data_IF_112553325031
#
_entry.id   IF_112553325031
#
_cell.length_a   1.000
_cell.length_b   1.000
_cell.length_c   1.000
_cell.angle_alpha   90.00
_cell.angle_beta   90.00
_cell.angle_gamma   90.00
#
_symmetry.space_group_name_H-M   'P 1'
#
loop_
_entity.id
_entity.type
_entity.pdbx_description
1 polymer ?
#
# COMPACT_ATOMS: atom_id res chain seq x y z
N UNK A 1 -20.12 -37.79 6.40
CA UNK A 1 -19.43 -36.83 5.96
C UNK A 1 -17.66 -36.60 5.99
N UNK A 2 -16.49 -36.80 4.79
CA UNK A 2 -15.79 -37.63 5.15
C UNK A 2 -14.89 -36.06 5.65
N UNK A 3 -13.91 -35.83 5.99
CA UNK A 3 -13.08 -34.85 6.46
C UNK A 3 -12.40 -34.59 5.66
N UNK A 4 -12.08 -33.41 4.38
CA UNK A 4 -10.86 -32.94 3.50
C UNK A 4 -9.61 -32.85 3.80
N UNK A 5 -9.08 -33.51 3.46
CA UNK A 5 -7.57 -33.87 3.02
C UNK A 5 -6.81 -33.05 3.83
N UNK A 6 -5.78 -33.16 4.74
CA UNK A 6 -4.84 -32.33 5.41
C UNK A 6 -4.12 -31.32 4.33
N UNK A 7 -3.58 -29.91 4.77
CA UNK A 7 -3.00 -29.10 4.37
C UNK A 7 -1.73 -29.60 4.36
N UNK A 8 -0.78 -29.13 3.10
CA UNK A 8 0.65 -29.86 3.58
C UNK A 8 1.31 -29.35 5.04
N UNK A 9 2.07 -30.49 5.58
CA UNK A 9 2.70 -30.18 6.45
C UNK A 9 4.04 -29.40 6.59
N UNK A 10 4.00 -28.17 6.77
CA UNK A 10 4.78 -27.17 6.87
C UNK A 10 4.89 -25.28 7.06
N UNK A 11 3.68 -25.04 7.24
CA UNK A 11 3.11 -23.65 6.90
C UNK A 11 2.57 -23.38 8.39
N UNK A 12 2.95 -22.79 9.54
CA UNK A 12 3.05 -22.25 10.56
C UNK A 12 1.56 -21.04 9.94
N UNK A 13 0.52 -21.23 11.12
CA UNK A 13 -0.66 -20.24 10.42
C UNK A 13 -0.22 -18.88 11.17
N UNK A 14 0.45 -18.30 9.62
CA UNK A 14 0.87 -17.38 9.59
C UNK A 14 -0.05 -16.03 10.04
N UNK A 15 -1.24 -15.47 10.66
CA UNK A 15 -2.14 -15.02 10.60
C UNK A 15 -1.99 -13.33 10.65
N UNK A 16 -2.34 -12.59 10.15
CA UNK A 16 -1.68 -11.00 9.30
C UNK A 16 -3.17 -10.73 9.67
N UNK A 17 -3.10 -9.86 10.86
CA UNK A 17 -4.18 -8.46 11.11
C UNK A 17 -4.40 -7.91 9.95
N UNK A 18 -6.08 -8.01 9.30
CA UNK A 18 -6.88 -7.33 8.60
C UNK A 18 -7.40 -6.09 9.41
N UNK A 19 -6.56 -4.99 8.85
CA UNK A 19 -7.53 -3.81 9.32
C UNK A 19 -8.51 -2.89 9.14
N UNK A 20 -8.72 -3.34 7.57
CA UNK A 20 -9.77 -3.16 6.90
C UNK A 20 -10.21 -3.90 5.55
N UNK A 21 -11.18 -4.01 5.11
CA UNK A 21 -11.67 -4.49 4.12
C UNK A 21 -13.29 -4.28 3.55
N UNK A 22 -13.10 -3.92 1.98
CA UNK A 22 -14.46 -3.52 1.55
C UNK A 22 -14.33 -4.31 -0.24
N UNK A 23 -15.12 -4.09 -1.12
CA UNK A 23 -15.37 -4.40 -2.24
C UNK A 23 -13.97 -4.27 -3.13
N UNK A 24 -13.10 -2.74 -2.86
CA UNK A 24 -12.07 -2.26 -3.80
C UNK A 24 -10.88 -2.35 -2.72
N UNK A 25 -10.71 -2.75 -2.01
CA UNK A 25 -9.59 -2.12 -0.91
C UNK A 25 -9.35 -3.59 0.18
N UNK A 26 -7.88 -4.05 0.10
CA UNK A 26 -7.72 -4.40 1.64
C UNK A 26 -6.41 -3.40 2.12
N UNK A 27 -6.74 -3.43 3.35
CA UNK A 27 -5.43 -2.99 4.45
C UNK A 27 -5.33 -4.28 5.40
N UNK A 28 -3.85 -4.35 5.68
CA UNK A 28 -3.71 -5.36 6.21
C UNK A 28 -2.52 -4.67 7.39
N UNK A 29 -2.02 -5.62 8.48
CA UNK A 29 -1.10 -5.37 9.51
C UNK A 29 0.40 -6.23 9.48
N UNK A 30 0.96 -5.88 8.27
CA UNK A 30 2.41 -7.22 8.74
C UNK A 30 3.07 -7.09 9.69
N UNK A 31 3.14 -7.95 10.34
CA UNK A 31 4.21 -8.02 11.23
C UNK A 31 5.44 -7.94 10.96
N UNK A 32 6.67 -7.82 11.92
CA UNK A 32 8.09 -7.58 12.24
C UNK A 32 8.71 -9.34 11.51
N UNK A 33 9.57 -9.16 10.80
CA UNK A 33 10.15 -11.00 10.33
C UNK A 33 9.57 -11.20 9.06
N UNK A 34 8.65 -10.83 8.89
CA UNK A 34 7.90 -11.35 7.55
C UNK A 34 8.15 -10.59 6.47
N UNK A 35 8.46 -11.58 4.94
CA UNK A 35 8.84 -10.79 3.43
C UNK A 35 7.58 -10.75 3.02
N UNK A 36 7.49 -9.47 2.01
CA UNK A 36 5.71 -9.05 1.95
C UNK A 36 5.26 -10.11 0.47
N UNK A 37 6.27 -10.96 -0.61
CA UNK A 37 6.03 -11.68 -1.81
C UNK A 37 7.16 -11.98 -1.72
N UNK A 38 7.14 -13.51 -2.37
CA UNK A 38 8.02 -14.31 -2.57
C UNK A 38 9.47 -13.89 -3.44
N UNK A 39 10.35 -14.14 -2.75
CA UNK A 39 11.42 -13.85 -3.34
C UNK A 39 12.95 -14.98 -3.57
N UNK A 40 13.83 -15.13 -4.06
CA UNK A 40 14.61 -16.51 -4.12
C UNK A 40 15.42 -16.87 -2.59
N UNK A 41 15.14 -15.76 -1.79
CA UNK A 41 15.78 -16.39 -0.41
C UNK A 41 14.84 -17.08 0.58
N UNK A 42 13.22 -16.21 0.05
CA UNK A 42 11.87 -16.89 1.08
C UNK A 42 11.02 -17.35 -0.41
N UNK A 43 10.99 -18.45 -0.67
CA UNK A 43 10.11 -19.01 -1.36
C UNK A 43 8.39 -18.95 -0.68
N UNK A 44 8.43 -19.09 0.25
CA UNK A 44 7.07 -19.48 1.06
C UNK A 44 7.11 -18.37 2.49
N UNK A 45 6.09 -18.79 3.39
CA UNK A 45 5.77 -18.14 4.48
C UNK A 45 5.51 -16.45 4.61
N UNK A 46 5.36 -16.04 3.15
CA UNK A 46 5.15 -14.36 3.01
C UNK A 46 4.23 -14.13 3.47
N UNK A 47 3.72 -12.56 3.19
CA UNK A 47 2.67 -11.89 3.35
C UNK A 47 1.56 -12.36 2.41
N UNK A 48 1.70 -12.26 1.45
CA UNK A 48 0.81 -12.82 0.32
C UNK A 48 0.65 -14.04 0.24
N UNK A 49 1.58 -14.97 0.79
CA UNK A 49 1.14 -16.52 1.25
C UNK A 49 -0.19 -16.40 1.68
N UNK A 50 0.30 -16.06 3.24
CA UNK A 50 -1.25 -15.55 4.01
C UNK A 50 -2.34 -15.14 3.61
N UNK A 51 -2.03 -14.39 2.66
CA UNK A 51 -3.07 -12.96 2.14
C UNK A 51 -4.07 -14.36 1.38
N UNK A 52 -3.58 -14.80 0.35
CA UNK A 52 -4.16 -15.88 -0.33
C UNK A 52 -4.49 -16.68 0.33
N UNK A 53 -4.44 -17.29 0.95
CA UNK A 53 -5.21 -18.34 2.08
C UNK A 53 -6.20 -17.52 2.56
N UNK A 54 -6.02 -16.55 2.88
CA UNK A 54 -6.96 -15.86 3.58
C UNK A 54 -8.63 -15.28 2.98
N UNK A 55 -7.94 -14.70 1.23
CA UNK A 55 -8.71 -14.53 0.42
C UNK A 55 -10.10 -15.55 -0.12
N UNK A 56 -8.81 -17.09 -0.86
CA UNK A 56 -9.27 -18.33 -0.85
C UNK A 56 -10.71 -18.74 0.13
N UNK A 57 -10.37 -18.98 1.58
CA UNK A 57 -11.13 -19.21 2.49
C UNK A 57 -12.34 -18.46 2.69
N UNK A 58 -12.66 -16.99 1.53
CA UNK A 58 -13.85 -16.32 1.52
C UNK A 58 -14.64 -16.57 0.51
N UNK A 59 -14.33 -17.45 -0.22
CA UNK A 59 -15.24 -18.24 -1.41
C UNK A 59 -14.66 -16.76 -2.81
N UNK A 60 -15.68 -17.28 -4.21
CA UNK A 60 -15.71 -16.54 -5.16
C UNK A 60 -16.20 -15.31 -4.93
N UNK A 61 -16.07 -14.37 -6.05
CA UNK A 61 -16.98 -13.43 -6.14
C UNK A 61 -17.84 -13.48 -6.62
N UNK A 62 -18.83 -12.85 -5.57
CA UNK A 62 -20.72 -12.87 -6.17
C UNK A 62 -20.95 -11.35 -6.64
N UNK A 63 -20.14 -10.69 -7.01
CA UNK A 63 -20.10 -9.37 -7.02
C UNK A 63 -20.75 -9.32 -8.69
N UNK A 64 -21.75 -8.35 -8.73
CA UNK A 64 -22.43 -8.41 -10.60
C UNK A 64 -22.62 -6.66 -10.51
N UNK A 65 -22.65 -6.45 -11.89
CA UNK A 65 -23.26 -5.10 -11.96
C UNK A 65 -24.94 -4.49 -11.70
N UNK A 66 -25.02 -3.69 -11.54
CA UNK A 66 -26.76 -3.25 -11.65
C UNK A 66 -27.58 -4.21 -12.62
N UNK A 67 -28.68 -4.68 -12.13
CA UNK A 67 -29.37 -5.35 -13.14
C UNK A 67 -30.08 -3.77 -14.12
N UNK A 68 -30.24 -2.37 -13.69
CA UNK A 68 -30.41 -1.25 -14.22
C UNK A 68 -29.83 -0.37 -14.76
N UNK A 69 -28.46 -0.47 -15.64
CA UNK A 69 -28.09 0.23 -16.10
C UNK A 69 -28.48 0.84 -17.21
N UNK A 70 -28.93 2.09 -17.12
CA UNK A 70 -29.50 2.78 -17.73
C UNK A 70 -28.81 3.23 -19.63
N UNK A 71 -29.79 3.05 -20.16
CA UNK A 71 -29.13 3.28 -21.61
C UNK A 71 -28.43 4.63 -22.17
N UNK A 72 -27.33 5.03 -22.71
CA UNK A 72 -26.10 6.14 -23.00
C UNK A 72 -27.43 6.40 -23.69
N UNK A 73 -28.18 8.36 -23.59
CA UNK A 73 -28.59 8.84 -24.29
C UNK A 73 -28.26 8.94 -26.03
N UNK A 74 -26.87 8.72 -26.08
CA UNK A 74 -25.99 8.41 -27.59
C UNK A 74 -26.52 7.26 -28.05
N UNK A 75 -26.77 6.06 -27.23
CA UNK A 75 -27.61 4.70 -28.28
C UNK A 75 -29.09 4.78 -28.58
N UNK A 76 -29.54 5.92 -28.71
CA UNK A 76 -31.47 6.12 -28.93
C UNK A 76 -31.60 5.94 -30.22
N UNK A 77 -30.58 6.15 -31.08
CA UNK A 77 -30.84 6.21 -32.64
C UNK A 77 -30.37 4.46 -32.85
N UNK A 78 -29.36 3.73 -32.29
CA UNK A 78 -29.43 2.63 -32.85
C UNK A 78 -30.50 1.25 -33.26
N UNK A 79 -30.56 0.47 -33.94
CA UNK A 79 -31.16 -0.52 -34.04
C UNK A 79 -31.35 -0.95 -32.47
N UNK A 80 -32.27 -1.93 -32.47
CA UNK A 80 -32.39 -2.55 -31.25
C UNK A 80 -31.10 -3.99 -30.90
N UNK A 81 -30.95 -4.25 -32.01
CA UNK A 81 -30.04 -5.59 -32.04
C UNK A 81 -28.73 -5.08 -31.68
N UNK A 82 -28.36 -3.46 -31.91
CA UNK A 82 -27.36 -2.73 -31.65
C UNK A 82 -27.32 -2.24 -30.09
N UNK A 83 -28.70 -1.31 -29.96
CA UNK A 83 -28.58 -1.33 -28.16
C UNK A 83 -28.07 -2.78 -27.57
N UNK A 84 -28.70 -4.30 -27.77
CA UNK A 84 -28.60 -5.13 -27.06
C UNK A 84 -27.09 -5.43 -26.80
N UNK A 85 -26.19 -5.59 -27.87
CA UNK A 85 -24.67 -6.09 -27.98
C UNK A 85 -24.40 -4.52 -27.23
N UNK A 86 -24.32 -3.08 -27.29
CA UNK A 86 -23.89 -1.85 -26.46
C UNK A 86 -24.43 -2.24 -25.05
N UNK A 87 -25.53 -2.93 -24.26
CA UNK A 87 -25.75 -3.22 -22.82
C UNK A 87 -24.70 -4.00 -22.67
N UNK A 88 -24.92 -5.46 -23.18
CA UNK A 88 -23.73 -6.40 -23.14
C UNK A 88 -22.13 -6.01 -22.73
N UNK A 89 -21.68 -5.50 -24.21
CA UNK A 89 -20.48 -4.79 -24.05
C UNK A 89 -20.34 -4.01 -22.95
N UNK A 90 -21.31 -3.04 -22.20
CA UNK A 90 -21.48 -2.02 -21.07
C UNK A 90 -21.18 -2.81 -20.22
N UNK A 91 -22.01 -4.20 -19.24
CA UNK A 91 -21.72 -5.30 -18.88
C UNK A 91 -20.75 -5.93 -18.42
N UNK A 92 -19.80 -5.81 -19.67
CA UNK A 92 -18.45 -6.79 -20.10
C UNK A 92 -17.35 -5.60 -19.42
N UNK A 93 -17.37 -4.42 -19.62
CA UNK A 93 -16.64 -3.23 -19.31
C UNK A 93 -17.06 -3.32 -17.52
N UNK A 94 -17.96 -2.97 -17.33
CA UNK A 94 -18.54 -3.02 -15.66
C UNK A 94 -17.26 -4.21 -15.03
N UNK A 95 -17.97 -5.21 -15.57
CA UNK A 95 -17.28 -6.68 -14.91
C UNK A 95 -15.51 -6.12 -14.92
N UNK A 96 -14.87 -6.17 -15.75
CA UNK A 96 -13.57 -6.10 -15.70
C UNK A 96 -13.32 -4.56 -14.80
N UNK A 97 -14.15 -4.11 -15.13
CA UNK A 97 -13.07 -2.95 -13.79
C UNK A 97 -13.74 -2.50 -12.91
N UNK A 98 -15.01 -3.62 -12.46
CA UNK A 98 -14.93 -3.54 -10.91
C UNK A 98 -15.61 -4.68 -10.15
N UNK A 99 -15.51 -5.82 -11.54
CA UNK A 99 -14.72 -7.34 -10.57
C UNK A 99 -13.84 -7.42 -9.97
N UNK A 100 -13.65 -8.49 -8.81
CA UNK A 100 -12.61 -8.72 -8.06
C UNK A 100 -11.45 -8.96 -9.10
N UNK A 101 -10.02 -8.91 -8.83
CA UNK A 101 -9.22 -9.07 -9.80
C UNK A 101 -8.98 -10.57 -9.46
N UNK A 102 -8.39 -11.46 -10.17
CA UNK A 102 -7.88 -12.54 -9.63
C UNK A 102 -6.82 -13.24 -8.70
N UNK A 103 -6.11 -12.13 -8.65
CA UNK A 103 -5.01 -11.57 -7.17
C UNK A 103 -5.28 -10.15 -6.77
N UNK A 104 -5.45 -9.86 -5.92
CA UNK A 104 -5.59 -8.38 -5.18
C UNK A 104 -3.91 -7.91 -6.06
N UNK A 105 -3.72 -6.42 -6.30
CA UNK A 105 -2.60 -5.93 -6.89
C UNK A 105 -2.59 -4.95 -5.07
N UNK A 106 -0.86 -5.45 -5.17
CA UNK A 106 -0.19 -4.93 -4.08
C UNK A 106 0.61 -3.78 -4.40
N UNK A 107 0.56 -2.96 -3.48
CA UNK A 107 1.31 -1.51 -4.75
C UNK A 107 2.11 -0.97 -3.82
N UNK A 108 2.52 -1.18 -2.60
CA UNK A 108 3.57 -1.08 -2.26
C UNK A 108 4.35 -2.33 -0.95
N UNK A 109 5.74 -1.51 -0.42
CA UNK A 109 5.81 -3.13 0.27
C UNK A 109 6.57 -2.64 1.56
N UNK A 110 6.81 -3.09 2.56
CA UNK A 110 7.56 -2.49 3.58
C UNK A 110 8.82 -3.88 3.58
N UNK A 111 9.95 -3.60 4.51
CA UNK A 111 11.08 -4.40 4.36
C UNK A 111 10.67 -5.47 5.47
N UNK A 112 11.18 -6.49 5.67
CA UNK A 112 11.11 -8.03 6.04
C UNK A 112 10.89 -7.92 8.03
N UNK A 113 12.00 -6.63 8.53
CA UNK A 113 11.51 -6.28 9.64
C UNK A 113 11.17 -5.24 9.99
N UNK A 114 10.43 -4.34 8.97
CA UNK A 114 9.75 -3.16 9.43
C UNK A 114 7.91 -3.71 9.15
N UNK A 115 7.60 -3.81 10.68
CA UNK A 115 6.54 -3.93 10.77
C UNK A 115 5.26 -3.01 10.20
N UNK A 116 4.03 -2.94 9.82
CA UNK A 116 2.75 -1.89 9.83
C UNK A 116 2.07 -2.60 8.52
N UNK A 117 0.85 -1.12 7.85
CA UNK A 117 0.35 -0.84 7.35
C UNK A 117 0.37 -1.38 5.73
N UNK A 118 -0.08 -2.15 5.14
CA UNK A 118 0.04 -2.42 3.41
C UNK A 118 -1.25 -2.54 3.68
N UNK A 119 -1.41 -1.47 2.16
CA UNK A 119 -2.50 -1.87 1.28
C UNK A 119 -2.41 -2.40 -0.33
N UNK A 120 -3.84 -2.74 -0.84
CA UNK A 120 -3.90 -3.56 -1.95
C UNK A 120 -5.44 -3.51 -1.80
N UNK A 121 -5.26 -3.36 -3.33
CA UNK A 121 -6.38 -3.04 -4.13
C UNK A 121 -7.05 -4.54 -5.03
N UNK A 122 -8.24 -4.67 -4.68
CA UNK A 122 -9.20 -5.83 -4.85
C UNK A 122 -10.00 -5.68 -6.41
N UNK A 123 -10.22 -4.72 -6.89
CA UNK A 123 -10.48 -4.30 -7.82
C UNK A 123 -9.56 -3.48 -9.19
N UNK A 124 -9.53 -3.45 -10.16
CA UNK A 124 -9.21 -2.87 -11.48
C UNK A 124 -9.49 -1.31 -11.42
N UNK A 125 -10.97 -0.92 -10.81
CA UNK A 125 -10.85 0.85 -10.36
C UNK A 125 -9.97 0.80 -9.22
N UNK A 126 -10.15 0.40 -8.55
CA UNK A 126 -9.19 0.64 -6.89
C UNK A 126 -7.33 0.79 -7.65
N UNK A 127 -6.91 -0.36 -8.10
CA UNK A 127 -5.79 -0.46 -8.60
C UNK A 127 -5.45 0.90 -9.40
N UNK A 128 -6.13 1.40 -10.80
CA UNK A 128 -5.96 2.56 -11.05
C UNK A 128 -5.92 3.81 -10.38
N UNK A 129 -6.86 3.89 -9.29
CA UNK A 129 -7.07 5.02 -8.30
C UNK A 129 -5.65 4.89 -7.01
N UNK A 130 -5.67 3.57 -6.69
CA UNK A 130 -4.30 4.02 -5.91
C UNK A 130 -2.69 4.57 -6.83
N UNK A 131 -2.83 3.92 -7.78
CA UNK A 131 -1.29 3.86 -8.64
C UNK A 131 -1.25 5.03 -8.78
N UNK A 132 -2.39 5.93 -9.26
CA UNK A 132 -2.33 7.48 -9.38
C UNK A 132 -2.73 8.29 -8.19
N UNK A 133 -2.41 7.87 -6.96
CA UNK A 133 -2.16 8.58 -5.49
C UNK A 133 -0.58 8.20 -5.00
N UNK A 134 -0.70 7.03 -5.52
CA UNK A 134 1.07 6.88 -5.20
C UNK A 134 2.08 7.91 -5.90
N UNK A 135 1.71 7.88 -7.54
CA UNK A 135 2.90 8.32 -8.16
C UNK A 135 2.32 9.57 -8.15
N UNK A 136 1.20 10.80 -7.41
CA UNK A 136 0.94 11.88 -6.96
C UNK A 136 1.49 12.24 -6.00
N UNK A 137 1.92 11.39 -5.10
CA UNK A 137 2.11 11.74 -4.05
C UNK A 137 1.28 11.98 -2.92
N UNK A 138 -0.05 11.52 -2.54
CA UNK A 138 -0.95 12.14 -2.23
C UNK A 138 -1.23 11.40 -0.81
N UNK A 139 -0.44 10.08 -1.02
CA UNK A 139 -0.83 9.19 0.04
C UNK A 139 0.50 9.27 1.05
N UNK A 140 -0.31 9.52 2.28
CA UNK A 140 0.16 9.94 3.55
C UNK A 140 0.81 8.68 4.38
N UNK A 141 2.35 8.37 4.47
CA UNK A 141 2.52 7.52 5.17
C UNK A 141 3.36 7.98 6.54
N UNK A 142 3.25 7.35 7.75
CA UNK A 142 3.87 7.81 8.85
C UNK A 142 4.52 6.47 9.59
N UNK A 143 5.48 6.75 10.25
CA UNK A 143 6.14 5.69 10.61
C UNK A 143 6.39 6.48 12.00
N UNK A 144 6.34 5.34 12.86
CA UNK A 144 6.92 5.12 14.39
C UNK A 144 8.76 4.67 14.42
N UNK A 145 9.31 5.47 15.03
CA UNK A 145 10.95 4.90 14.70
C UNK A 145 11.56 5.21 16.23
N UNK A 146 12.90 4.48 16.92
CA UNK A 146 13.21 4.38 17.54
C UNK A 146 14.46 4.51 17.39
N UNK A 147 15.42 5.66 17.51
CA UNK A 147 16.41 5.81 17.21
C UNK A 147 17.88 5.43 18.63
N UNK A 148 19.04 5.28 18.39
CA UNK A 148 19.86 4.73 19.31
C UNK A 148 21.00 5.94 18.60
N UNK A 149 21.45 6.11 19.71
CA UNK A 149 23.05 7.18 19.68
C UNK A 149 24.17 6.24 18.69
N UNK A 150 25.01 7.05 18.29
CA UNK A 150 26.33 6.18 17.26
C UNK A 150 25.64 5.41 16.12
N UNK A 151 25.05 6.42 15.73
CA UNK A 151 24.62 6.21 14.06
C UNK A 151 26.41 6.36 13.02
N UNK A 152 26.24 4.91 12.32
CA UNK A 152 27.80 5.48 11.18
C UNK A 152 27.48 6.17 10.93
N UNK A 153 29.16 6.81 10.25
CA UNK A 153 29.45 7.93 9.14
C UNK A 153 28.60 8.17 8.23
N UNK A 154 28.21 6.70 7.51
CA UNK A 154 27.44 7.04 6.78
C UNK A 154 26.08 7.33 6.67
N UNK A 155 25.10 7.34 8.01
CA UNK A 155 24.10 7.28 8.32
C UNK A 155 23.64 9.49 8.38
N UNK A 156 24.89 9.89 8.24
CA UNK A 156 25.25 11.45 8.16
C UNK A 156 24.15 12.03 7.25
N UNK A 157 22.73 12.88 7.32
CA UNK A 157 22.37 13.31 6.78
C UNK A 157 22.87 14.03 5.57
N UNK A 158 22.94 13.82 4.17
CA UNK A 158 23.60 14.92 3.09
C UNK A 158 22.92 16.26 2.90
N UNK A 159 21.52 16.53 3.25
CA UNK A 159 20.99 17.49 2.89
C UNK A 159 19.87 17.94 4.29
N UNK A 160 20.15 19.63 4.86
CA UNK A 160 19.14 19.82 6.16
C UNK A 160 17.54 18.60 6.38
N UNK A 161 17.46 18.71 7.11
CA UNK A 161 16.21 18.34 7.51
C UNK A 161 15.65 19.34 8.33
N UNK A 162 14.32 19.28 8.11
CA UNK A 162 12.83 19.99 8.96
C UNK A 162 12.97 18.96 10.22
N UNK A 163 13.19 19.07 11.60
CA UNK A 163 12.59 18.30 12.54
C UNK A 163 12.52 19.28 13.69
N UNK A 164 10.59 18.95 13.64
CA UNK A 164 9.65 19.37 14.59
C UNK A 164 9.58 18.66 16.14
N UNK A 165 9.73 19.43 17.50
CA UNK A 165 9.74 18.58 18.78
C UNK A 165 7.91 19.10 18.80
N UNK A 166 7.18 18.37 18.75
CA UNK A 166 5.84 18.32 19.22
C UNK A 166 5.73 19.04 20.96
N UNK A 167 5.70 20.06 21.08
CA UNK A 167 5.71 20.67 22.02
C UNK A 167 3.78 20.51 23.02
N UNK A 168 3.64 20.56 23.91
CA UNK A 168 2.19 20.54 24.33
C UNK A 168 1.52 21.84 24.36
N UNK A 169 0.69 22.31 23.31
CA UNK A 169 0.03 23.33 22.76
C UNK A 169 0.38 24.20 21.85
N UNK A 170 1.24 24.43 21.17
CA UNK A 170 1.74 25.85 20.68
C UNK A 170 2.77 25.66 19.65
N UNK A 171 2.64 25.75 18.79
CA UNK A 171 3.38 26.11 17.45
C UNK A 171 4.91 25.59 17.32
N UNK A 172 5.23 25.08 16.42
CA UNK A 172 6.36 24.26 16.52
C UNK A 172 7.72 25.27 16.02
N UNK A 173 8.44 25.31 16.62
CA UNK A 173 10.03 26.09 15.94
C UNK A 173 10.31 25.53 15.07
N UNK A 174 10.67 25.67 13.73
CA UNK A 174 11.61 25.36 12.60
C UNK A 174 12.46 25.83 12.78
N UNK A 175 13.87 25.07 12.86
CA UNK A 175 15.35 25.47 12.77
C UNK A 175 15.93 24.56 11.59
N UNK A 176 15.65 25.17 10.36
CA UNK A 176 16.89 24.55 9.87
C UNK A 176 18.38 24.71 9.83
N UNK A 177 19.33 24.13 10.20
CA UNK A 177 20.63 24.09 10.65
C UNK A 177 21.24 22.46 10.41
N UNK A 178 22.27 22.54 9.42
CA UNK A 178 23.05 21.07 9.31
C UNK A 178 23.83 20.62 10.22
N UNK A 179 22.92 20.62 11.49
CA UNK A 179 24.17 19.76 12.69
C UNK A 179 22.98 18.45 13.43
N UNK A 180 23.66 17.02 13.44
CA UNK A 180 23.63 15.97 14.27
C UNK A 180 22.96 17.02 15.69
N UNK A 181 22.01 16.45 15.84
CA UNK A 181 21.84 16.72 17.19
C UNK A 181 21.81 14.94 18.34
N UNK A 182 22.44 15.53 19.69
CA UNK A 182 21.80 14.81 20.19
C UNK A 182 20.91 14.70 21.13
N UNK A 183 20.01 13.51 20.92
CA UNK A 183 18.76 13.49 21.07
C UNK A 183 18.41 12.95 22.75
N UNK A 184 17.56 13.22 23.90
CA UNK A 184 17.95 13.02 25.20
C UNK A 184 17.03 11.54 25.15
N UNK A 185 17.10 10.60 25.95
CA UNK A 185 16.25 9.50 26.47
C UNK A 185 14.84 9.95 26.81
N UNK A 186 13.85 9.73 25.68
CA UNK A 186 12.69 9.84 25.41
C UNK A 186 11.87 11.07 25.25
N UNK A 187 13.24 11.61 24.07
CA UNK A 187 12.75 13.09 23.30
C UNK A 187 11.60 12.12 22.18
N UNK A 188 10.30 13.06 21.97
CA UNK A 188 9.93 12.70 20.54
C UNK A 188 10.16 13.71 19.44
N UNK A 189 10.44 13.29 18.72
CA UNK A 189 10.60 14.55 16.80
C UNK A 189 9.89 13.81 15.97
N UNK A 190 9.03 14.61 15.21
CA UNK A 190 8.58 14.86 14.35
C UNK A 190 9.53 15.48 12.70
N UNK A 191 9.53 14.43 11.73
CA UNK A 191 10.35 14.34 10.77
C UNK A 191 9.75 14.75 9.68
N UNK A 192 8.46 15.31 9.48
CA UNK A 192 7.66 15.95 8.44
C UNK A 192 8.20 16.31 6.74
N UNK A 193 7.97 15.67 5.58
CA UNK A 193 8.67 16.37 4.20
C UNK A 193 8.39 14.51 3.68
N UNK A 194 8.62 15.00 2.46
CA UNK A 194 8.80 13.78 1.34
C UNK A 194 9.92 12.94 1.68
N UNK A 195 9.89 11.70 1.60
CA UNK A 195 10.72 10.48 1.81
C UNK A 195 11.20 10.02 0.33
N UNK A 196 12.53 10.25 0.08
CA UNK A 196 13.34 9.87 -1.35
C UNK A 196 13.28 8.73 -1.29
N UNK A 197 14.02 8.00 -2.90
CA UNK A 197 15.22 7.22 -2.57
C UNK A 197 16.64 7.97 -2.69
N UNK A 198 17.64 7.69 -1.95
CA UNK A 198 19.10 8.43 -2.10
C UNK A 198 19.67 8.43 -3.99
N UNK A 199 19.58 9.26 -4.40
CA UNK A 199 20.02 9.20 -5.87
C UNK A 199 21.10 8.51 -6.10
N UNK A 200 22.52 8.55 -5.03
CA UNK A 200 23.74 8.22 -5.07
C UNK A 200 23.54 6.25 -4.09
N UNK A 201 22.58 6.06 -2.81
CA UNK A 201 22.53 4.78 -2.50
C UNK A 201 20.87 4.26 -2.80
N UNK A 202 20.35 3.35 -3.34
CA UNK A 202 19.21 3.14 -3.16
C UNK A 202 18.65 2.10 -2.22
N UNK A 203 19.59 1.64 -1.47
CA UNK A 203 19.19 1.44 -0.49
C UNK A 203 18.59 2.04 0.78
N UNK A 204 18.98 3.32 0.57
CA UNK A 204 19.23 4.09 1.75
C UNK A 204 17.31 5.52 1.03
N UNK A 205 16.81 6.21 2.20
CA UNK A 205 16.18 6.84 2.35
C UNK A 205 16.38 8.13 2.51
N UNK A 206 16.18 9.45 1.93
CA UNK A 206 16.19 10.32 2.45
C UNK A 206 14.96 11.57 2.87
N UNK A 207 15.03 12.16 3.69
CA UNK A 207 13.84 13.41 3.28
C UNK A 207 14.26 14.86 2.59
N UNK A 208 13.69 15.39 2.00
CA UNK A 208 14.14 16.52 1.79
C UNK A 208 13.24 17.95 1.69
N UNK A 209 13.94 18.52 1.95
CA UNK A 209 13.17 20.49 1.73
C UNK A 209 12.62 20.60 0.63
N UNK A 210 11.61 21.34 0.35
CA UNK A 210 11.02 21.46 -0.46
C UNK A 210 10.71 20.54 -1.90
N UNK A 211 9.47 19.67 -1.38
CA UNK A 211 8.89 19.21 -2.52
C UNK A 211 8.98 18.70 -4.02
N UNK A 212 9.51 17.62 -4.27
CA UNK A 212 9.49 17.71 -5.55
C UNK A 212 10.43 17.21 -6.35
N UNK A 213 11.35 16.32 -7.06
CA UNK A 213 11.72 16.63 -8.43
C UNK A 213 11.14 17.16 -9.56
N UNK A 214 11.61 18.08 -10.03
CA UNK A 214 11.63 18.27 -11.35
C UNK A 214 12.00 16.81 -12.38
N UNK A 215 10.60 16.51 -13.14
CA UNK A 215 10.71 14.87 -14.07
C UNK A 215 12.13 15.79 -14.99
N UNK A 216 12.82 14.84 -15.15
CA UNK A 216 13.77 14.83 -16.57
C UNK A 216 12.88 15.79 -17.56
#
# INVERSE_FOLDING_TARGET
MQPLPSILPGMEDVDIAILYQDHHTLIVNKPAGMVIHPTYKHADGTMWDALLRYLEAQGPDNWSPPDDLPDEPAWSKAPPEVQAMLRERRREIFLKEEGLLPRPCLLHRLDKDTSGVVALARTERSRRHLVRQFYAHTIIKRYLAVVAPGAPAWASPRVPLRITKPQSGEEVETRSSSYVRELAVGEELLIDGPLWRDPDDRRRCVVIEGGRRQPP
#
